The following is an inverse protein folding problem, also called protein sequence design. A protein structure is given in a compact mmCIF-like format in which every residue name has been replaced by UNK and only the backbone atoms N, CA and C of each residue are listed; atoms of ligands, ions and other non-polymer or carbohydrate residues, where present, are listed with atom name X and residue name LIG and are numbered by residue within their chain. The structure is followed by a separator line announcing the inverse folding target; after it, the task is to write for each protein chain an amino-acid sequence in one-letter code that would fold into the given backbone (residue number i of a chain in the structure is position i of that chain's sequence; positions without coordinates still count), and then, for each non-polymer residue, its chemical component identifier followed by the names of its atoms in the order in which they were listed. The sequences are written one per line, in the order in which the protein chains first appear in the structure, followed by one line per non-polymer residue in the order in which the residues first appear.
data_IF_604295400043
#
_entry.id   IF_604295400043
#
_cell.length_a   1.000
_cell.length_b   1.000
_cell.length_c   1.000
_cell.angle_alpha   90.00
_cell.angle_beta   90.00
_cell.angle_gamma   90.00
#
_symmetry.space_group_name_H-M   'P 1'
#
loop_
_entity.id
_entity.type
_entity.pdbx_description
1 polymer ?
#
# COMPACT_ATOMS: atom_id res chain seq x y z
N UNK A 1 3.27 -9.79 -5.70
CA UNK A 1 3.46 -8.38 -5.43
C UNK A 1 4.32 -7.99 -6.14
N UNK A 2 5.92 -9.04 -6.13
CA UNK A 2 6.75 -9.64 -6.77
C UNK A 2 5.52 -9.37 -8.62
N UNK A 3 4.92 -10.23 -8.80
CA UNK A 3 4.34 -10.40 -9.86
C UNK A 3 3.86 -9.13 -10.38
N UNK A 4 3.26 -8.40 -9.86
CA UNK A 4 3.18 -6.84 -10.00
C UNK A 4 4.15 -6.09 -10.04
N UNK A 5 5.05 -5.98 -9.76
CA UNK A 5 6.78 -5.08 -9.51
C UNK A 5 7.59 -5.65 -10.83
N UNK A 6 7.16 -6.99 -11.28
CA UNK A 6 7.96 -7.25 -12.77
C UNK A 6 6.86 -7.23 -13.84
N UNK A 7 5.53 -7.83 -13.66
CA UNK A 7 4.56 -6.92 -14.83
C UNK A 7 4.53 -6.24 -15.15
N UNK A 8 5.08 -4.94 -14.65
CA UNK A 8 4.75 -3.45 -14.12
C UNK A 8 6.21 -3.01 -15.84
N UNK A 9 7.59 -3.52 -15.52
CA UNK A 9 8.60 -3.16 -16.20
C UNK A 9 7.95 -3.79 -17.87
N UNK A 10 7.47 -4.98 -17.63
CA UNK A 10 7.06 -5.46 -19.11
C UNK A 10 6.18 -4.14 -20.00
N UNK A 11 5.41 -3.25 -19.30
CA UNK A 11 4.63 -2.38 -19.95
C UNK A 11 5.27 -1.08 -19.90
N UNK A 12 6.59 -1.04 -20.06
CA UNK A 12 7.70 0.10 -20.20
C UNK A 12 7.21 1.07 -18.77
N UNK A 13 6.78 0.50 -17.59
CA UNK A 13 7.01 0.91 -16.62
C UNK A 13 7.22 1.21 -15.57
N UNK A 14 8.33 2.09 -15.44
CA UNK A 14 9.31 2.81 -13.97
C UNK A 14 8.66 1.88 -12.68
N UNK A 15 9.68 0.94 -12.38
CA UNK A 15 8.84 -0.08 -10.54
C UNK A 15 9.85 0.40 -9.61
N UNK A 16 9.18 0.90 -8.23
CA UNK A 16 9.81 1.16 -7.39
C UNK A 16 9.58 0.64 -5.87
N UNK A 17 10.27 -0.52 -5.76
CA UNK A 17 9.73 -1.01 -4.09
C UNK A 17 10.55 -0.15 -2.97
N UNK A 18 9.92 -0.05 -2.17
CA UNK A 18 10.04 0.65 -0.63
C UNK A 18 10.02 -0.82 0.43
N UNK A 19 11.06 -1.21 0.81
CA UNK A 19 10.79 -2.55 2.16
C UNK A 19 11.66 -2.16 3.22
N UNK A 20 11.43 -3.07 4.16
CA UNK A 20 12.62 -3.10 5.16
C UNK A 20 13.72 -4.37 4.94
N UNK A 21 13.30 -5.48 3.96
CA UNK A 21 14.02 -6.41 3.62
C UNK A 21 12.88 -7.28 2.94
N UNK A 22 13.66 -8.44 3.59
CA UNK A 22 12.87 -10.15 3.61
C UNK A 22 13.65 -10.57 2.19
N UNK A 23 13.41 -11.93 2.20
CA UNK A 23 13.64 -12.90 1.33
C UNK A 23 13.35 -13.25 -0.18
N UNK A 24 12.16 -12.77 -0.09
CA UNK A 24 11.25 -12.29 -1.53
C UNK A 24 12.17 -11.26 -2.47
N UNK A 25 13.54 -11.00 -1.83
CA UNK A 25 14.17 -9.50 -2.69
C UNK A 25 15.09 -10.68 -3.57
N UNK A 26 15.09 -11.47 -3.38
CA UNK A 26 16.29 -12.31 -3.88
C UNK A 26 15.63 -12.54 -5.55
N UNK A 27 14.50 -12.50 -5.34
CA UNK A 27 13.61 -12.79 -6.80
C UNK A 27 13.44 -11.52 -7.38
N UNK A 28 13.85 -10.32 -7.07
CA UNK A 28 13.33 -9.21 -7.53
C UNK A 28 14.54 -8.86 -8.94
N UNK A 29 14.41 -8.43 -10.10
CA UNK A 29 15.28 -8.42 -10.93
C UNK A 29 15.74 -6.98 -10.89
N UNK A 30 16.65 -6.51 -10.10
CA UNK A 30 17.45 -5.43 -9.92
C UNK A 30 17.60 -4.12 -11.00
N UNK A 31 17.74 -4.91 -12.22
CA UNK A 31 17.95 -4.17 -13.40
C UNK A 31 16.25 -3.42 -13.96
N UNK A 32 15.38 -4.20 -13.44
CA UNK A 32 14.30 -3.44 -13.82
C UNK A 32 13.06 -2.74 -12.58
N UNK A 33 13.64 -3.16 -11.07
CA UNK A 33 13.17 -2.43 -10.04
C UNK A 33 13.91 -1.72 -9.14
N UNK A 34 13.83 -0.59 -9.22
CA UNK A 34 14.62 0.05 -7.66
C UNK A 34 13.98 0.13 -7.08
N UNK A 35 14.83 -0.59 -6.00
CA UNK A 35 14.64 -0.99 -4.58
C UNK A 35 15.25 0.23 -3.22
N UNK A 36 14.38 0.86 -2.77
CA UNK A 36 14.86 1.52 -1.39
C UNK A 36 14.56 0.91 0.06
N UNK A 37 15.96 0.29 1.05
CA UNK A 37 15.74 0.21 2.15
C UNK A 37 15.23 1.27 3.37
N UNK A 38 14.12 1.10 3.91
CA UNK A 38 13.60 1.41 4.78
C UNK A 38 13.03 0.79 6.17
N UNK A 39 12.77 1.63 6.88
CA UNK A 39 12.30 0.83 8.31
C UNK A 39 10.75 1.09 8.32
N UNK A 40 10.20 0.81 7.30
CA UNK A 40 8.56 0.94 7.01
C UNK A 40 8.04 -0.07 7.86
N UNK A 41 8.09 -1.21 8.44
CA UNK A 41 7.55 -1.91 9.29
C UNK A 41 6.99 -1.17 10.76
N UNK A 42 8.17 -0.28 10.99
CA UNK A 42 7.82 0.12 12.12
C UNK A 42 6.72 0.91 12.46
N UNK A 43 5.82 0.26 13.54
CA UNK A 43 4.40 1.30 14.33
C UNK A 43 4.81 2.18 15.19
N UNK A 44 6.01 2.32 15.26
CA UNK A 44 6.55 3.45 16.07
C UNK A 44 5.76 5.04 15.13
N UNK A 45 4.95 5.80 15.56
CA UNK A 45 4.82 6.99 15.19
C UNK A 45 5.71 8.18 14.35
N UNK A 46 6.23 8.10 15.31
CA UNK A 46 7.84 9.49 14.89
C UNK A 46 8.59 8.65 13.30
N UNK A 47 8.72 7.28 13.60
CA UNK A 47 9.05 6.53 12.45
C UNK A 47 8.38 6.73 11.36
N UNK A 48 6.99 6.79 11.39
CA UNK A 48 5.92 6.83 10.15
C UNK A 48 5.94 7.82 9.85
N UNK A 49 6.00 9.18 10.60
CA UNK A 49 6.94 10.27 10.13
C UNK A 49 7.74 10.70 9.00
N UNK A 50 9.02 10.34 9.93
CA UNK A 50 9.70 10.38 8.94
C UNK A 50 10.45 9.55 7.71
N UNK A 51 9.97 8.49 7.69
CA UNK A 51 9.11 7.34 6.45
C UNK A 51 8.01 8.06 5.37
N UNK A 52 7.21 8.98 6.02
CA UNK A 52 6.56 9.67 5.29
C UNK A 52 7.53 10.81 4.50
N UNK A 53 8.11 12.04 5.06
CA UNK A 53 9.16 12.55 4.39
C UNK A 53 10.02 12.06 3.34
N UNK A 54 10.59 10.99 3.63
CA UNK A 54 11.69 10.22 2.96
C UNK A 54 10.65 9.36 1.73
N UNK A 55 9.94 9.42 1.93
CA UNK A 55 8.63 9.05 0.89
C UNK A 55 8.51 9.90 -0.43
N UNK A 56 8.14 11.16 0.42
CA UNK A 56 7.72 12.30 -0.35
C UNK A 56 8.56 12.86 -1.14
N UNK A 57 9.82 12.72 -0.67
CA UNK A 57 11.35 12.57 -1.30
C UNK A 57 11.32 11.55 -2.29
N UNK A 58 11.25 10.31 -2.41
CA UNK A 58 11.39 9.82 -3.21
C UNK A 58 10.30 10.08 -4.56
N UNK A 59 9.08 9.55 -4.10
CA UNK A 59 8.10 10.41 -5.26
C UNK A 59 8.15 11.75 -5.80
N UNK A 60 8.69 12.34 -5.47
CA UNK A 60 8.97 13.80 -6.41
C UNK A 60 10.07 13.52 -7.11
N UNK A 61 11.73 12.92 -6.64
CA UNK A 61 12.98 12.73 -7.34
C UNK A 61 12.58 11.85 -8.65
N UNK A 62 11.68 10.72 -8.24
CA UNK A 62 11.43 9.52 -9.28
C UNK A 62 9.96 9.89 -10.01
N UNK A 63 9.49 11.09 -10.32
CA UNK A 63 7.86 11.43 -10.39
C UNK A 63 7.09 10.49 -10.52
N UNK A 64 6.87 9.84 -9.38
CA UNK A 64 6.26 8.44 -8.96
C UNK A 64 4.93 9.17 -9.34
N UNK A 65 4.19 8.40 -9.86
CA UNK A 65 2.73 8.99 -10.07
C UNK A 65 1.41 8.01 -9.71
N UNK A 66 1.83 6.87 -9.13
CA UNK A 66 1.17 6.00 -7.78
C UNK A 66 2.08 5.29 -7.00
N UNK A 67 1.43 5.22 -6.24
CA UNK A 67 1.90 4.45 -4.78
C UNK A 67 0.98 3.14 -4.51
N UNK A 68 1.38 2.01 -4.12
CA UNK A 68 0.33 1.07 -3.84
C UNK A 68 1.16 0.79 -2.51
N UNK A 69 0.31 0.60 -1.40
CA UNK A 69 0.58 -0.09 -0.49
C UNK A 69 0.05 -1.39 0.21
N UNK A 70 0.53 -2.73 0.70
CA UNK A 70 -0.09 -3.70 1.05
C UNK A 70 0.24 -3.96 2.43
N UNK A 71 0.45 -2.96 3.09
CA UNK A 71 0.63 -3.75 4.79
C UNK A 71 -0.01 -2.07 5.55
N UNK A 72 -0.74 -2.16 7.00
CA UNK A 72 -0.59 -1.11 7.68
C UNK A 72 0.73 0.09 7.88
N UNK A 73 1.48 -0.48 8.35
CA UNK A 73 2.30 0.60 8.70
C UNK A 73 3.55 1.16 7.74
N UNK A 74 3.27 0.77 6.77
CA UNK A 74 3.35 1.53 5.22
C UNK A 74 2.45 2.37 4.67
N UNK A 75 1.26 1.46 5.33
CA UNK A 75 0.09 2.43 4.45
C UNK A 75 -0.11 3.80 5.29
N UNK A 76 0.34 4.10 6.07
CA UNK A 76 0.12 5.23 7.50
C UNK A 76 1.25 6.35 6.21
N UNK A 77 2.48 5.78 6.38
CA UNK A 77 3.55 6.78 5.98
C UNK A 77 3.53 7.25 4.13
N UNK A 78 2.63 6.27 3.66
CA UNK A 78 2.29 6.66 2.38
C UNK A 78 0.66 7.13 2.26
N UNK A 79 -0.06 7.10 2.80
CA UNK A 79 -0.99 7.94 2.94
C UNK A 79 -0.69 9.44 2.98
N UNK A 80 -0.09 9.86 4.11
CA UNK A 80 0.92 11.00 4.46
C UNK A 80 1.66 11.55 2.80
N UNK A 81 2.51 10.72 2.74
CA UNK A 81 3.27 11.54 1.41
C UNK A 81 2.27 11.80 0.53
N UNK A 82 1.24 10.64 -0.22
CA UNK A 82 0.53 10.73 -1.49
C UNK A 82 -0.37 12.05 -1.02
N UNK A 83 -0.57 12.09 -0.25
CA UNK A 83 -1.56 13.38 0.34
C UNK A 83 -0.84 14.41 -0.19
N UNK A 84 0.30 15.15 0.25
CA UNK A 84 1.12 15.87 0.50
C UNK A 84 1.65 16.05 -1.31
N UNK A 85 2.44 15.20 -1.74
CA UNK A 85 2.60 14.75 -3.53
C UNK A 85 1.54 15.33 -4.32
N UNK A 86 0.15 14.72 -3.80
CA UNK A 86 -1.00 15.17 -4.73
C UNK A 86 -1.11 13.40 -5.62
N UNK A 87 -0.79 12.63 -5.41
CA UNK A 87 0.23 11.40 -6.18
C UNK A 87 -1.43 10.30 -5.95
N UNK A 88 -1.81 9.42 -6.25
CA UNK A 88 -2.87 8.20 -6.39
C UNK A 88 -2.56 7.06 -5.42
N UNK A 89 -3.36 6.91 -4.70
CA UNK A 89 -2.80 6.01 -3.30
C UNK A 89 -3.75 4.50 -3.61
N UNK A 90 -3.22 3.54 -3.63
CA UNK A 90 -3.62 2.44 -4.03
C UNK A 90 -3.26 1.68 -2.60
N UNK A 91 -4.25 0.40 -1.88
CA UNK A 91 -4.26 -0.26 -0.77
C UNK A 91 -4.70 -1.78 -1.15
N UNK A 92 -4.06 -2.96 -1.01
CA UNK A 92 -4.68 -3.98 -1.01
C UNK A 92 -4.55 -4.39 0.52
N UNK A 93 -6.32 -5.32 0.39
CA UNK A 93 -6.60 -5.60 2.20
C UNK A 93 -6.76 -7.20 1.48
N UNK A 94 -5.46 -8.13 2.57
CA UNK A 94 -5.64 -9.26 2.70
C UNK A 94 -5.88 -10.09 3.35
N UNK A 95 -6.69 -9.54 4.62
CA UNK A 95 -7.24 -10.19 5.30
C UNK A 95 -8.44 -9.53 6.99
N UNK A 96 -8.89 -10.47 7.48
CA UNK A 96 -9.71 -9.88 8.72
C UNK A 96 -8.96 -9.33 9.35
N UNK A 97 -8.90 -8.17 9.70
CA UNK A 97 -7.99 -7.52 11.39
C UNK A 97 -8.80 -7.64 12.38
N UNK A 98 -8.36 -7.82 13.50
CA UNK A 98 -8.57 -7.85 14.39
C UNK A 98 -9.52 -6.72 15.44
N UNK A 99 -10.84 -6.13 15.61
CA UNK A 99 -11.43 -5.57 16.09
C UNK A 99 -11.76 -5.62 17.66
N UNK A 100 -10.85 -5.78 18.35
CA UNK A 100 -10.91 -6.41 19.80
C UNK A 100 -11.23 -4.62 20.47
N UNK A 101 -10.30 -3.60 19.65
CA UNK A 101 -10.63 -2.34 20.28
C UNK A 101 -10.74 -1.13 19.02
N UNK A 102 -11.06 0.25 19.49
CA UNK A 102 -11.54 1.06 18.28
C UNK A 102 -10.31 1.61 17.93
N UNK A 103 -9.29 1.81 18.73
CA UNK A 103 -7.71 2.13 18.37
C UNK A 103 -7.20 1.06 17.30
N UNK A 104 -7.19 -0.15 17.33
CA UNK A 104 -7.05 -1.22 16.00
C UNK A 104 -7.79 -0.44 15.35
N UNK A 105 -9.02 -0.44 15.38
CA UNK A 105 -10.22 -0.17 14.09
C UNK A 105 -9.70 0.68 13.35
N UNK A 106 -9.28 1.96 13.95
CA UNK A 106 -8.39 3.06 13.57
C UNK A 106 -7.26 3.03 12.68
N UNK A 107 -6.43 2.12 13.19
CA UNK A 107 -5.04 2.17 13.25
C UNK A 107 -5.30 1.16 11.77
N UNK A 108 -6.63 0.07 11.58
CA UNK A 108 -6.34 -0.89 10.40
C UNK A 108 -7.34 -0.05 9.37
N UNK A 109 -7.87 1.30 9.32
CA UNK A 109 -8.62 1.84 8.98
C UNK A 109 -7.68 2.74 7.94
N UNK A 110 -6.51 2.75 7.36
CA UNK A 110 -5.46 3.18 6.74
C UNK A 110 -5.77 2.22 5.22
N UNK A 111 -5.94 1.42 5.25
CA UNK A 111 -5.98 0.27 4.26
C UNK A 111 -7.18 0.63 3.53
N UNK A 112 -8.55 1.36 4.38
CA UNK A 112 -9.67 2.08 3.34
C UNK A 112 -9.71 3.68 2.36
N UNK A 113 -8.22 4.26 3.52
CA UNK A 113 -8.16 5.43 2.95
C UNK A 113 -7.10 5.75 1.90
N UNK A 114 -7.31 5.12 0.81
CA UNK A 114 -6.93 4.57 -0.57
C UNK A 114 -8.21 5.15 -1.89
N UNK A 115 -7.38 5.87 -2.61
CA UNK A 115 -8.24 6.50 -3.64
C UNK A 115 -8.67 4.81 -4.08
N UNK A 116 -8.11 3.94 -4.34
CA UNK A 116 -8.80 2.46 -4.49
C UNK A 116 -8.31 1.91 -3.77
N UNK A 117 -8.76 0.29 -3.48
CA UNK A 117 -9.43 -0.52 -2.58
C UNK A 117 -9.35 -1.89 -3.27
N UNK A 118 -8.24 -2.36 -3.26
CA UNK A 118 -8.33 -3.70 -3.71
C UNK A 118 -9.00 -5.08 -2.39
N UNK A 119 -9.44 -5.32 -2.29
CA UNK A 119 -9.87 -6.97 -1.76
C UNK A 119 -9.38 -7.97 -2.29
N UNK A 120 -8.64 -8.89 -1.67
CA UNK A 120 -8.01 -10.48 -1.95
C UNK A 120 -9.02 -11.25 -2.31
N UNK A 121 -10.06 -10.71 -1.92
CA UNK A 121 -11.57 -12.15 -2.37
C UNK A 121 -12.89 -11.48 -1.66
N UNK A 122 -14.10 -11.92 -2.25
CA UNK A 122 -15.48 -11.59 -1.90
C UNK A 122 -15.44 -11.41 -0.34
N UNK A 123 -14.90 -12.22 0.18
CA UNK A 123 -15.03 -12.48 1.51
C UNK A 123 -14.34 -10.61 2.47
N UNK A 124 -13.28 -10.57 2.03
CA UNK A 124 -12.56 -9.42 2.52
C UNK A 124 -13.31 -8.04 2.05
N UNK A 125 -14.25 -8.51 1.02
CA UNK A 125 -14.75 -6.99 0.05
C UNK A 125 -16.48 -6.59 1.20
N UNK A 126 -16.56 -8.02 1.32
CA UNK A 126 -18.23 -7.79 2.26
C UNK A 126 -17.36 -7.51 3.78
N UNK A 127 -16.43 -7.50 4.35
CA UNK A 127 -15.36 -7.16 4.86
C UNK A 127 -15.42 -5.79 5.44
N UNK A 128 -14.58 -5.43 4.17
CA UNK A 128 -14.75 -3.81 4.40
C UNK A 128 -15.62 -3.55 4.80
N UNK A 129 -17.04 -3.48 3.74
CA UNK A 129 -17.94 -3.11 3.61
C UNK A 129 -18.81 -3.21 5.27
N UNK A 130 -19.08 -4.14 5.69
CA UNK A 130 -19.12 -4.29 7.04
C UNK A 130 -18.80 -3.11 8.01
N UNK A 131 -17.84 -3.68 7.86
CA UNK A 131 -17.16 -2.87 8.81
C UNK A 131 -16.54 -1.68 8.91
N UNK A 132 -15.76 -0.96 8.14
CA UNK A 132 -15.45 0.45 7.01
C UNK A 132 -16.40 1.08 6.49
N UNK A 133 -17.37 0.61 6.51
CA UNK A 133 -17.77 1.48 5.25
C UNK A 133 -18.61 3.43 5.66
N UNK A 134 -17.95 3.91 6.73
CA UNK A 134 -17.78 4.81 6.90
C UNK A 134 -16.71 5.68 6.08
N UNK A 135 -15.62 4.78 5.96
CA UNK A 135 -14.46 5.03 4.79
C UNK A 135 -14.36 4.58 3.68
N UNK A 136 -15.40 4.29 3.08
CA UNK A 136 -16.27 4.42 1.76
C UNK A 136 -17.04 5.17 1.35
N UNK A 137 -16.61 5.99 0.02
CA UNK A 137 -17.50 7.21 -0.18
C UNK A 137 -17.36 6.98 -2.12
N UNK A 138 -18.40 7.47 -2.66
CA UNK A 138 -18.71 7.39 -4.24
C UNK A 138 -17.27 7.82 -4.89
N UNK A 139 -16.13 8.57 -4.49
CA UNK A 139 -15.34 9.22 -4.69
C UNK A 139 -14.33 7.58 -5.06
N UNK A 140 -14.15 7.17 -3.88
CA UNK A 140 -13.48 5.69 -3.43
C UNK A 140 -13.66 4.40 -4.21
N UNK A 141 -12.99 3.85 -5.20
CA UNK A 141 -13.09 2.92 -5.92
C UNK A 141 -12.47 1.38 -5.26
N UNK A 142 -14.18 0.49 -4.82
CA UNK A 142 -13.63 -0.83 -4.03
C UNK A 142 -13.42 -1.58 -5.22
N UNK A 143 -12.66 -2.58 -5.38
CA UNK A 143 -13.11 -3.66 -6.16
C UNK A 143 -12.29 -5.04 -5.70
N UNK A 144 -12.87 -6.19 -6.20
CA UNK A 144 -12.24 -7.65 -5.89
C UNK A 144 -11.01 -7.64 -6.93
N UNK A 145 -9.66 -8.15 -6.80
CA UNK A 145 -8.61 -8.79 -7.55
C UNK A 145 -8.38 -9.92 -6.78
N UNK A 146 -9.07 -10.95 -7.45
CA UNK A 146 -8.40 -12.81 -6.98
C UNK A 146 -6.39 -12.41 -7.40
N UNK A 147 -6.35 -13.23 -6.03
CA UNK A 147 -4.69 -13.28 -6.67
C UNK A 147 -4.80 -14.69 -8.22
N UNK A 148 -3.91 -14.34 -9.10
CA UNK A 148 -3.42 -15.31 -10.02
C UNK A 148 -3.28 -16.64 -9.32
N UNK A 149 -3.93 -17.74 -9.76
CA UNK A 149 -3.44 -18.89 -9.45
C UNK A 149 -3.18 -19.48 -10.33
N UNK A 150 -1.73 -19.00 -11.19
CA UNK A 150 -1.39 -19.91 -12.47
C UNK A 150 -0.19 -21.15 -11.79
#
# INVERSE_FOLDING_TARGET
MLDIAHYLPENNCKSFIVTSGGELLKFVDRKKVKIFRLPVQSKNPLLILINAFILIGIILVYNISLVHARSRAPAWSCLLATKITGRKFVTTFHGTYNFKSNIKKIYNSVMTRADLIIAGSNFIFSHIKKNYSKYLNEKKKLMVIFRGIK
#
